data_IF_030638950427
#
_entry.id   IF_030638950427
#
_cell.length_a   1.000
_cell.length_b   1.000
_cell.length_c   1.000
_cell.angle_alpha   90.00
_cell.angle_beta   90.00
_cell.angle_gamma   90.00
#
_symmetry.space_group_name_H-M   'P 1'
#
loop_
_entity.id
_entity.type
_entity.pdbx_description
1 polymer ?
#
# COMPACT_ATOMS: atom_id res chain seq x y z
N UNK A 1 -4.57 5.83 27.16
CA UNK A 1 -6.54 6.65 27.30
C UNK A 1 -6.46 8.04 27.01
N UNK A 2 -7.31 8.58 25.92
CA UNK A 2 -7.94 9.96 26.17
C UNK A 2 -6.85 11.09 25.72
N UNK A 3 -6.70 11.87 24.60
CA UNK A 3 -8.36 12.86 24.62
C UNK A 3 -9.01 13.33 23.43
N UNK A 4 -10.01 13.59 23.64
CA UNK A 4 -10.94 14.60 22.21
C UNK A 4 -12.09 15.64 23.06
N UNK A 5 -12.57 16.08 22.15
CA UNK A 5 -12.22 17.41 22.12
C UNK A 5 -12.23 18.28 23.00
N UNK A 6 -11.38 19.34 22.71
CA UNK A 6 -11.19 20.23 24.19
C UNK A 6 -12.40 21.61 24.04
N UNK A 7 -13.10 21.77 23.45
CA UNK A 7 -14.04 22.92 23.42
C UNK A 7 -15.41 22.61 23.16
N UNK A 8 -16.46 23.65 23.54
CA UNK A 8 -17.56 23.33 23.89
C UNK A 8 -18.15 24.13 22.46
N UNK A 9 -19.30 23.61 21.78
CA UNK A 9 -19.99 24.20 20.49
C UNK A 9 -20.46 25.74 20.50
N UNK A 10 -20.95 25.56 22.12
CA UNK A 10 -22.07 26.56 22.07
C UNK A 10 -21.58 27.73 22.95
N UNK A 11 -20.37 27.66 23.26
CA UNK A 11 -19.69 28.59 24.38
C UNK A 11 -18.36 28.73 24.45
N UNK A 12 -17.89 28.02 23.63
CA UNK A 12 -16.34 27.83 23.39
C UNK A 12 -15.51 27.15 24.56
N UNK A 13 -16.22 27.29 25.54
CA UNK A 13 -15.18 26.32 26.56
C UNK A 13 -14.57 25.06 26.43
N UNK A 14 -13.38 25.34 27.38
CA UNK A 14 -12.62 23.78 27.34
C UNK A 14 -13.20 22.99 27.70
N UNK A 15 -13.45 21.77 27.72
CA UNK A 15 -14.21 20.28 27.61
C UNK A 15 -12.93 20.05 28.60
N UNK A 16 -13.67 19.35 29.36
CA UNK A 16 -12.84 18.08 30.25
C UNK A 16 -13.20 17.12 29.77
N UNK A 17 -11.98 15.89 29.98
CA UNK A 17 -12.48 14.25 29.01
C UNK A 17 -13.74 13.29 29.46
N UNK A 18 -14.49 13.07 28.77
CA UNK A 18 -15.69 12.15 29.20
C UNK A 18 -16.92 13.23 29.77
N UNK A 19 -16.77 14.84 29.43
CA UNK A 19 -17.89 15.47 29.89
C UNK A 19 -19.01 15.78 28.67
N UNK A 20 -20.28 15.06 29.24
CA UNK A 20 -21.59 14.87 28.38
C UNK A 20 -22.11 16.08 28.45
N UNK A 21 -21.64 17.11 29.64
CA UNK A 21 -22.67 18.78 29.95
C UNK A 21 -21.16 19.54 30.05
N UNK A 22 -21.23 20.57 29.04
CA UNK A 22 -20.37 21.92 29.48
C UNK A 22 -20.88 22.73 30.63
N UNK A 23 -19.84 22.04 31.76
CA UNK A 23 -19.78 23.09 33.13
C UNK A 23 -20.07 24.56 33.06
N UNK A 24 -19.85 25.59 32.20
CA UNK A 24 -20.00 26.88 31.56
C UNK A 24 -21.21 27.12 31.36
N UNK A 25 -21.83 26.27 30.21
CA UNK A 25 -23.24 27.08 29.79
C UNK A 25 -24.38 26.13 29.46
N UNK A 26 -23.77 24.73 30.25
CA UNK A 26 -25.25 23.89 29.99
C UNK A 26 -25.45 22.64 28.83
N UNK A 27 -24.47 23.19 27.68
CA UNK A 27 -24.92 22.47 26.73
C UNK A 27 -24.34 21.08 26.82
N UNK A 28 -25.35 20.20 26.57
CA UNK A 28 -25.23 18.67 26.18
C UNK A 28 -24.31 18.29 24.88
N UNK A 29 -23.07 17.80 25.01
CA UNK A 29 -22.26 17.11 24.40
C UNK A 29 -23.00 15.72 23.38
N UNK A 30 -23.65 15.47 22.33
CA UNK A 30 -23.70 13.98 21.70
C UNK A 30 -22.13 13.91 21.13
N UNK A 31 -21.69 12.67 22.21
CA UNK A 31 -20.34 12.09 21.45
C UNK A 31 -20.91 10.53 20.87
N UNK A 32 -20.97 10.76 19.35
CA UNK A 32 -21.38 10.16 18.43
C UNK A 32 -19.84 8.94 17.71
N UNK A 33 -19.80 7.91 17.66
CA UNK A 33 -19.35 7.03 17.27
C UNK A 33 -18.54 7.58 16.07
N UNK A 34 -19.15 8.62 14.99
CA UNK A 34 -18.42 9.29 14.04
C UNK A 34 -17.22 10.45 14.50
N UNK A 35 -17.59 11.12 15.35
CA UNK A 35 -16.13 11.63 16.54
C UNK A 35 -15.00 10.71 16.68
N UNK A 36 -15.81 10.00 17.52
CA UNK A 36 -14.57 8.28 17.72
C UNK A 36 -13.65 8.53 15.67
N UNK A 37 -14.34 8.20 15.06
CA UNK A 37 -13.12 7.99 14.16
C UNK A 37 -12.64 8.97 13.84
N UNK A 38 -12.95 9.62 13.46
CA UNK A 38 -12.56 10.75 13.27
C UNK A 38 -11.33 11.64 13.61
N UNK A 39 -11.52 11.81 14.63
CA UNK A 39 -10.20 12.37 15.38
C UNK A 39 -9.00 11.02 15.28
N UNK A 40 -9.45 9.77 15.27
CA UNK A 40 -8.07 8.84 15.24
C UNK A 40 -7.69 8.66 13.74
N UNK A 41 -8.74 9.65 12.51
CA UNK A 41 -7.98 9.61 11.66
C UNK A 41 -7.13 10.60 11.63
N UNK A 42 -7.59 12.09 12.19
CA UNK A 42 -6.81 13.42 12.02
C UNK A 42 -5.40 13.51 12.86
N UNK A 43 -5.46 12.11 13.97
CA UNK A 43 -4.11 12.05 14.67
C UNK A 43 -3.15 10.78 13.93
N UNK A 44 -3.50 10.31 12.81
CA UNK A 44 -2.64 9.07 12.48
C UNK A 44 -2.21 10.01 10.97
N UNK A 45 -2.88 10.94 10.46
CA UNK A 45 -2.50 12.34 9.75
C UNK A 45 -1.61 12.90 10.01
N UNK A 46 -1.79 13.51 11.50
CA UNK A 46 -0.90 14.43 11.78
C UNK A 46 -0.14 14.05 12.17
N UNK A 47 0.35 12.24 12.57
CA UNK A 47 1.34 11.78 12.94
C UNK A 47 1.89 11.64 11.53
N UNK A 48 1.26 11.24 10.38
CA UNK A 48 2.36 10.89 9.22
C UNK A 48 2.56 12.36 8.60
N UNK A 49 2.08 13.53 8.88
CA UNK A 49 2.62 14.90 8.22
C UNK A 49 4.01 15.27 8.78
N UNK A 50 4.22 14.84 10.36
CA UNK A 50 5.53 14.93 10.84
C UNK A 50 6.95 14.16 10.34
N UNK A 51 6.70 13.17 9.88
CA UNK A 51 7.30 12.39 9.24
C UNK A 51 7.92 12.12 8.23
N UNK A 52 7.12 13.06 7.00
CA UNK A 52 7.15 12.94 5.85
C UNK A 52 8.53 14.47 6.05
N UNK A 53 9.69 13.43 5.51
CA UNK A 53 10.42 14.69 5.39
C UNK A 53 11.14 14.94 3.92
N UNK A 54 10.53 14.38 2.98
CA UNK A 54 10.62 14.69 1.63
C UNK A 54 9.54 15.74 0.64
N UNK A 55 9.81 16.52 0.44
CA UNK A 55 8.94 17.91 0.10
C UNK A 55 8.38 16.98 -0.98
N UNK A 56 8.67 16.45 -2.23
CA UNK A 56 8.22 16.29 -3.09
C UNK A 56 7.53 15.14 -3.01
N UNK A 57 7.59 14.07 -1.74
CA UNK A 57 6.44 13.31 -1.31
C UNK A 57 5.29 13.58 -1.79
N UNK A 58 4.01 14.57 -1.56
CA UNK A 58 2.72 14.60 -1.82
C UNK A 58 2.41 14.75 -3.08
N UNK A 59 3.38 15.22 -3.67
CA UNK A 59 2.88 15.33 -5.07
C UNK A 59 3.02 13.89 -5.89
N UNK A 60 3.54 12.81 -5.42
CA UNK A 60 3.98 11.39 -5.60
C UNK A 60 3.41 10.59 -5.09
N UNK A 61 3.15 10.95 -3.88
CA UNK A 61 2.11 9.98 -3.01
C UNK A 61 0.67 9.03 -3.57
N UNK A 62 -0.53 10.16 -4.46
CA UNK A 62 -1.37 9.99 -5.05
C UNK A 62 -0.90 8.94 -5.79
N UNK A 63 -0.19 8.72 -7.13
CA UNK A 63 0.65 8.19 -7.68
C UNK A 63 0.95 6.73 -7.23
N UNK A 64 1.85 6.39 -6.53
CA UNK A 64 1.98 5.52 -4.99
C UNK A 64 0.81 4.74 -5.14
N UNK A 65 -0.05 5.45 -4.48
CA UNK A 65 -0.90 4.82 -3.86
C UNK A 65 -1.96 3.98 -4.94
N UNK A 66 -2.23 4.94 -6.23
CA UNK A 66 -3.35 4.32 -7.01
C UNK A 66 -2.74 3.14 -7.78
N UNK A 67 -1.60 3.51 -8.45
CA UNK A 67 -0.57 2.69 -9.32
C UNK A 67 -0.59 1.02 -8.08
N UNK A 68 -0.18 1.31 -6.73
CA UNK A 68 0.38 0.65 -5.70
C UNK A 68 -1.66 -0.52 -5.55
N UNK A 69 -2.37 -0.26 -5.00
CA UNK A 69 -3.61 0.22 -4.82
C UNK A 69 -4.02 -1.17 -5.82
N UNK A 70 -3.63 -0.84 -7.21
CA UNK A 70 -4.63 -1.42 -8.66
C UNK A 70 -3.30 -2.65 -9.02
N UNK A 71 -2.21 -2.55 -8.36
CA UNK A 71 -0.62 -3.13 -8.56
C UNK A 71 -1.78 -5.13 -8.95
N UNK A 72 -2.11 -5.60 -7.45
CA UNK A 72 -2.53 -7.07 -8.05
C UNK A 72 -3.25 -7.28 -9.05
N UNK A 73 -4.51 -6.35 -9.00
CA UNK A 73 -5.87 -6.34 -10.20
C UNK A 73 -5.02 -6.58 -11.81
N UNK A 74 -3.72 -5.77 -11.89
CA UNK A 74 -3.19 -5.75 -13.07
C UNK A 74 -2.31 -6.88 -13.29
N UNK A 75 -1.64 -7.88 -12.26
CA UNK A 75 -0.81 -8.93 -12.21
C UNK A 75 -1.80 -9.86 -12.54
N UNK A 76 -3.39 -9.39 -11.94
CA UNK A 76 -4.32 -11.23 -12.04
C UNK A 76 -4.71 -11.17 -13.32
N UNK A 77 -5.07 -9.98 -13.83
CA UNK A 77 -5.75 -9.82 -15.40
C UNK A 77 -4.43 -10.17 -16.48
N UNK A 78 -3.37 -10.19 -15.93
CA UNK A 78 -2.43 -10.52 -17.06
C UNK A 78 -1.85 -11.75 -17.25
N UNK A 79 -1.73 -12.35 -15.77
CA UNK A 79 -2.26 -13.42 -15.44
C UNK A 79 -3.15 -14.57 -16.28
N UNK A 80 -4.44 -14.05 -15.94
CA UNK A 80 -5.35 -14.45 -16.82
C UNK A 80 -5.65 -14.64 -18.65
N UNK A 81 -4.99 -13.67 -18.72
CA UNK A 81 -4.48 -13.50 -20.52
C UNK A 81 -3.48 -14.70 -20.97
N UNK A 82 -2.33 -14.56 -20.31
CA UNK A 82 -1.21 -15.39 -20.85
C UNK A 82 -2.04 -17.00 -20.29
N UNK A 83 -2.77 -17.00 -19.26
CA UNK A 83 -3.20 -18.48 -19.21
C UNK A 83 -3.94 -18.78 -20.40
N UNK A 84 -5.08 -17.59 -20.53
CA UNK A 84 -5.71 -18.03 -22.47
C UNK A 84 -4.81 -18.51 -23.34
N UNK A 85 -3.85 -17.58 -23.41
CA UNK A 85 -3.05 -17.51 -24.56
C UNK A 85 -1.97 -18.83 -24.78
N UNK A 86 -1.83 -19.21 -23.83
CA UNK A 86 -0.74 -20.70 -23.67
C UNK A 86 -1.94 -21.66 -23.75
N UNK A 87 -3.42 -21.64 -23.55
CA UNK A 87 -3.95 -23.41 -23.40
C UNK A 87 -4.48 -22.92 -25.21
N UNK A 88 -4.60 -21.75 -25.78
CA UNK A 88 -5.48 -21.58 -27.12
C UNK A 88 -3.76 -22.16 -28.04
N UNK A 89 -2.96 -21.79 -27.66
CA UNK A 89 -1.67 -21.60 -28.34
C UNK A 89 -1.14 -23.41 -28.46
N UNK A 90 -1.72 -24.25 -27.38
CA UNK A 90 -1.30 -25.58 -26.97
C UNK A 90 -2.73 -26.24 -28.14
N UNK A 91 -3.95 -25.55 -28.38
CA UNK A 91 -4.21 -25.93 -29.40
C UNK A 91 -4.50 -25.69 -30.60
N UNK A 92 -4.15 -24.70 -31.31
CA UNK A 92 -3.69 -24.33 -32.49
C UNK A 92 -2.31 -24.24 -32.85
N UNK A 93 -1.53 -24.15 -32.59
CA UNK A 93 0.12 -24.21 -33.44
C UNK A 93 0.74 -25.37 -32.69
N UNK A 94 1.86 -25.45 -33.74
CA UNK A 94 2.89 -26.70 -33.64
C UNK A 94 4.45 -26.18 -32.51
N UNK A 95 3.74 -25.28 -31.87
CA UNK A 95 5.09 -24.53 -30.99
C UNK A 95 5.02 -25.08 -29.21
N UNK A 96 5.05 -26.23 -28.88
CA UNK A 96 4.62 -26.88 -27.25
C UNK A 96 5.48 -26.18 -26.50
N UNK A 97 7.01 -25.82 -26.42
CA UNK A 97 7.63 -25.03 -25.57
C UNK A 97 7.10 -23.54 -24.81
N UNK A 98 7.19 -22.93 -25.56
CA UNK A 98 6.58 -21.35 -25.34
C UNK A 98 4.86 -21.61 -24.82
N UNK A 99 4.21 -22.47 -25.28
CA UNK A 99 2.87 -22.27 -24.79
C UNK A 99 2.96 -23.18 -23.12
N UNK A 100 3.73 -23.96 -23.11
CA UNK A 100 3.40 -24.82 -21.39
C UNK A 100 4.53 -23.59 -20.91
N UNK A 101 5.50 -22.98 -20.91
CA UNK A 101 6.33 -21.70 -20.44
C UNK A 101 5.20 -20.98 -20.23
N UNK A 102 4.30 -20.20 -20.50
CA UNK A 102 3.28 -19.11 -20.64
C UNK A 102 2.21 -19.78 -19.31
N UNK A 103 2.18 -21.09 -19.98
CA UNK A 103 0.67 -21.55 -18.69
C UNK A 103 1.66 -21.47 -17.50
N UNK A 104 2.81 -22.26 -17.36
CA UNK A 104 3.50 -21.96 -15.56
C UNK A 104 3.70 -20.71 -15.42
N UNK A 105 4.01 -19.87 -16.44
CA UNK A 105 4.33 -18.38 -15.92
C UNK A 105 2.88 -17.93 -15.35
N UNK A 106 2.16 -17.49 -16.47
CA UNK A 106 0.53 -17.90 -15.85
C UNK A 106 0.51 -17.69 -14.87
N UNK A 107 0.47 -19.15 -14.56
CA UNK A 107 -0.05 -19.94 -12.82
C UNK A 107 0.81 -19.21 -11.64
N UNK A 108 2.19 -19.04 -11.99
CA UNK A 108 3.13 -18.41 -10.69
C UNK A 108 2.79 -16.86 -10.54
N UNK A 109 2.51 -16.28 -11.66
CA UNK A 109 2.13 -14.98 -11.64
C UNK A 109 0.82 -14.49 -11.04
N UNK A 110 -0.28 -15.61 -11.20
CA UNK A 110 -1.72 -15.98 -10.68
C UNK A 110 -1.25 -15.84 -9.12
N UNK A 111 -0.69 -16.98 -9.06
CA UNK A 111 -0.58 -17.27 -6.94
C UNK A 111 0.42 -15.97 -6.63
N UNK A 112 1.20 -15.45 -7.37
CA UNK A 112 2.18 -14.02 -6.24
C UNK A 112 0.88 -12.81 -6.42
N UNK A 113 0.18 -12.44 -7.27
CA UNK A 113 -0.83 -11.46 -7.01
C UNK A 113 -2.14 -11.99 -6.04
N UNK A 114 -2.10 -12.90 -6.04
CA UNK A 114 -3.34 -13.05 -4.93
C UNK A 114 -2.80 -12.70 -3.68
N UNK A 115 -2.05 -14.22 -3.46
CA UNK A 115 -0.73 -14.42 -1.98
C UNK A 115 0.40 -13.37 -1.43
N UNK A 116 0.73 -12.69 -2.67
CA UNK A 116 2.15 -11.88 -1.85
C UNK A 116 1.74 -10.62 -2.32
N UNK A 117 1.70 -10.33 -3.66
CA UNK A 117 1.32 -8.54 -4.02
C UNK A 117 0.08 -7.90 -3.38
N UNK A 118 -1.13 -8.57 -3.41
CA UNK A 118 -2.60 -8.50 -2.87
C UNK A 118 -2.25 -7.88 -1.32
N UNK A 119 -1.94 -8.85 -0.75
CA UNK A 119 -1.69 -8.51 1.18
C UNK A 119 -0.58 -7.92 1.54
N UNK A 120 0.03 -7.50 0.87
CA UNK A 120 1.95 -6.88 1.20
C UNK A 120 2.33 -6.16 0.48
N UNK A 121 1.24 -5.51 -0.04
CA UNK A 121 1.80 -4.47 -1.03
C UNK A 121 0.38 -3.47 -1.67
N UNK A 122 -0.27 -4.53 -1.98
CA UNK A 122 -1.62 -3.49 -2.71
C UNK A 122 -2.29 -2.95 -1.36
N UNK A 123 -2.70 -4.14 -0.68
CA UNK A 123 -3.54 -3.54 1.05
C UNK A 123 -2.44 -2.05 1.72
N UNK A 124 -0.93 -2.61 1.69
CA UNK A 124 0.19 -1.41 2.37
C UNK A 124 -0.25 -0.27 1.58
N UNK A 125 -0.27 0.23 0.16
CA UNK A 125 0.11 1.00 -0.75
C UNK A 125 -1.69 1.38 -0.47
N UNK A 126 -3.01 0.80 -0.02
CA UNK A 126 -4.44 1.57 0.09
C UNK A 126 -4.46 2.21 1.15
N UNK A 127 -3.94 1.62 2.80
CA UNK A 127 -3.91 2.02 3.96
C UNK A 127 -2.85 3.19 4.06
N UNK A 128 -1.80 3.49 3.19
CA UNK A 128 -0.56 4.42 3.17
C UNK A 128 0.58 3.69 4.19
N UNK A 129 0.13 2.44 4.74
CA UNK A 129 1.84 2.05 5.59
C UNK A 129 3.14 2.06 4.98
N UNK A 130 3.62 3.40 4.71
CA UNK A 130 4.91 3.45 3.91
C UNK A 130 6.06 2.82 4.50
N UNK A 131 5.77 2.70 6.27
CA UNK A 131 6.55 2.52 7.26
C UNK A 131 6.47 0.90 7.15
N UNK A 132 5.70 0.49 6.92
CA UNK A 132 5.59 -1.03 6.46
C UNK A 132 6.14 -1.58 5.59
N UNK A 133 6.13 -0.96 4.41
CA UNK A 133 6.65 -1.35 2.93
C UNK A 133 8.40 -0.53 2.63
N UNK A 134 9.08 0.14 3.79
CA UNK A 134 10.09 0.41 3.28
C UNK A 134 11.23 -0.10 5.07
N UNK A 135 10.35 -0.89 5.42
CA UNK A 135 10.90 -1.54 6.40
C UNK A 135 10.85 -3.38 6.77
N UNK A 136 9.71 -3.84 5.34
CA UNK A 136 9.96 -4.98 5.11
C UNK A 136 10.69 -5.58 3.91
N UNK A 137 11.90 -5.90 4.50
CA UNK A 137 13.88 -6.09 3.65
C UNK A 137 13.95 -7.42 4.36
N UNK A 138 14.90 -7.63 3.39
CA UNK A 138 15.70 -8.92 3.23
C UNK A 138 16.98 -8.14 4.03
N UNK A 139 17.44 -8.83 5.05
CA UNK A 139 18.75 -8.39 5.33
C UNK A 139 19.89 -9.57 4.83
N UNK A 140 20.74 -9.12 4.34
CA UNK A 140 22.18 -10.06 3.51
C UNK A 140 23.02 -9.18 4.12
N UNK A 141 24.15 -9.42 4.98
CA UNK A 141 25.12 -9.28 6.23
C UNK A 141 24.73 -7.29 6.22
N UNK A 142 25.67 -6.54 5.98
CA UNK A 142 24.88 -4.91 6.30
C UNK A 142 23.83 -4.93 5.09
N UNK A 143 24.03 -5.17 3.81
CA UNK A 143 22.96 -5.02 2.74
C UNK A 143 21.38 -5.05 3.35
N UNK A 144 20.48 -4.25 3.22
CA UNK A 144 19.01 -4.00 3.50
C UNK A 144 18.43 -4.28 2.19
N UNK A 145 17.71 -5.01 1.20
CA UNK A 145 17.16 -5.15 0.16
C UNK A 145 15.42 -4.88 0.72
N UNK A 146 14.62 -4.37 0.46
CA UNK A 146 12.89 -4.79 0.46
C UNK A 146 12.44 -5.53 -0.20
N UNK A 147 11.65 -6.52 0.49
CA UNK A 147 11.17 -7.81 0.18
C UNK A 147 10.30 -7.24 -1.60
N UNK A 148 9.83 -6.16 -1.39
CA UNK A 148 8.71 -5.90 -2.37
C UNK A 148 9.64 -5.71 -4.04
N UNK A 149 10.97 -5.41 -3.58
CA UNK A 149 11.86 -5.29 -4.96
C UNK A 149 12.12 -6.24 -5.28
N UNK A 150 12.48 -7.49 -4.66
CA UNK A 150 12.75 -9.22 -5.15
C UNK A 150 11.23 -9.84 -5.65
N UNK A 151 10.14 -9.64 -4.93
CA UNK A 151 8.67 -9.43 -5.80
C UNK A 151 8.51 -8.99 -6.81
N UNK A 152 8.74 -7.75 -7.45
CA UNK A 152 8.30 -6.95 -8.57
C UNK A 152 9.94 -7.64 -9.75
N UNK A 153 10.77 -8.30 -9.20
CA UNK A 153 11.64 -8.34 -10.42
C UNK A 153 11.36 -9.92 -10.27
N UNK A 154 10.70 -10.83 -9.79
CA UNK A 154 9.91 -12.10 -9.72
C UNK A 154 8.92 -11.70 -10.69
N UNK A 155 8.27 -11.09 -10.72
CA UNK A 155 6.81 -10.64 -11.62
C UNK A 155 7.04 -10.23 -12.87
N UNK A 156 8.77 -9.63 -13.34
CA UNK A 156 9.11 -9.37 -14.51
C UNK A 156 9.35 -10.66 -14.86
N UNK A 157 9.85 -11.89 -14.42
CA UNK A 157 10.76 -12.63 -14.74
C UNK A 157 9.74 -13.64 -15.50
N UNK A 158 8.40 -14.49 -13.89
CA UNK A 158 7.34 -15.01 -15.04
C UNK A 158 5.98 -14.11 -15.03
N UNK A 159 5.62 -12.55 -15.62
CA UNK A 159 4.70 -12.34 -15.80
C UNK A 159 5.48 -11.09 -17.43
N UNK A 160 5.98 -11.87 -18.07
CA UNK A 160 6.14 -11.23 -19.27
C UNK A 160 6.84 -10.12 -19.56
N UNK A 161 7.27 -9.70 -18.44
CA UNK A 161 7.82 -8.18 -17.91
C UNK A 161 6.99 -6.76 -17.71
N UNK A 162 5.79 -7.44 -18.42
CA UNK A 162 4.79 -6.23 -18.06
C UNK A 162 4.13 -6.20 -16.53
N UNK A 163 3.72 -7.48 -16.31
CA UNK A 163 3.36 -7.84 -14.57
C UNK A 163 3.74 -7.11 -13.46
N UNK A 164 4.99 -7.25 -13.82
CA UNK A 164 5.87 -6.72 -12.09
C UNK A 164 5.88 -5.00 -12.46
N UNK A 165 5.90 -4.36 -14.04
CA UNK A 165 6.10 -2.77 -13.69
C UNK A 165 5.04 -2.19 -12.93
N UNK A 166 3.43 -2.09 -12.30
CA UNK A 166 2.64 -1.64 -11.31
C UNK A 166 3.14 -2.08 -9.71
N UNK A 167 4.33 -3.05 -9.59
CA UNK A 167 4.90 -3.38 -8.34
C UNK A 167 6.11 -2.57 -8.14
N UNK A 168 7.46 -2.96 -9.73
CA UNK A 168 8.07 -1.65 -9.74
C UNK A 168 8.73 -0.41 -9.28
N UNK A 169 7.45 0.21 -10.39
CA UNK A 169 7.26 1.56 -10.48
C UNK A 169 7.12 2.40 -9.05
N UNK A 170 5.72 2.12 -7.96
CA UNK A 170 5.55 2.75 -7.02
C UNK A 170 7.19 2.21 -5.71
N UNK A 171 7.50 1.10 -6.15
CA UNK A 171 8.75 0.78 -5.31
C UNK A 171 9.55 1.05 -5.10
N UNK A 172 10.23 1.61 -6.68
CA UNK A 172 11.19 2.69 -7.21
C UNK A 172 11.11 4.14 -6.60
N UNK A 173 9.81 4.53 -6.94
CA UNK A 173 9.54 6.01 -6.65
C UNK A 173 9.76 5.71 -4.42
N UNK A 174 9.23 4.74 -4.26
CA UNK A 174 9.40 4.46 -2.21
C UNK A 174 11.11 4.92 -2.26
N UNK A 175 11.54 4.26 -2.52
CA UNK A 175 13.02 3.97 -2.19
C UNK A 175 13.94 5.17 -2.40
N UNK A 176 13.68 5.89 -3.37
CA UNK A 176 14.65 6.96 -3.83
C UNK A 176 13.41 8.21 -3.69
N UNK A 177 12.57 8.55 -3.97
CA UNK A 177 11.61 10.19 -3.70
C UNK A 177 10.55 9.73 -2.63
N UNK A 178 10.95 8.18 -1.58
CA UNK A 178 9.52 8.63 -0.92
C UNK A 178 9.16 9.24 0.57
N UNK A 179 8.85 9.12 1.31
CA UNK A 179 8.30 9.89 2.54
C UNK A 179 9.44 10.06 3.84
N UNK A 180 10.08 8.95 3.78
CA UNK A 180 11.59 8.95 4.28
C UNK A 180 12.76 8.13 3.65
N UNK A 181 13.95 8.80 3.78
CA UNK A 181 14.98 8.32 2.87
C UNK A 181 15.44 6.73 3.44
N UNK A 182 15.10 6.32 2.35
CA UNK A 182 15.28 4.29 2.85
C UNK A 182 16.94 4.28 3.39
N UNK A 183 17.09 3.31 4.24
CA UNK A 183 18.39 2.95 4.86
C UNK A 183 18.46 1.91 4.34
N UNK A 184 19.56 1.85 3.33
CA UNK A 184 20.53 0.73 2.34
C UNK A 184 21.57 -0.18 3.59
N UNK A 185 21.80 0.13 4.65
CA UNK A 185 22.37 -0.28 5.56
C UNK A 185 21.88 -0.34 6.91
N UNK A 186 22.21 -1.45 7.76
CA UNK A 186 21.67 -1.83 9.06
C UNK A 186 21.56 -0.96 9.86
#
# INVERSE_FOLDING_TARGET
>A
MSEKPKFCPDCGARLENNQYICQKCGYEVEYDEEGEENYEIQKAEQKLSKEVTNPNWSDLEPLVKTIGEWAWVIVLANGIIYLITGILGLIFTFGIFTYIWDIISATITIFLGIYIIRPRFSEKCAAKDWNYLLNDVLILGDLRIPWILIWSLLLILFGHWWAGIPVLIPTIILLFAGPKPYKWEK
#
